data_IF_652753357167
#
_entry.id   IF_652753357167
#
_cell.length_a   1.000
_cell.length_b   1.000
_cell.length_c   1.000
_cell.angle_alpha   90.00
_cell.angle_beta   90.00
_cell.angle_gamma   90.00
#
_symmetry.space_group_name_H-M   'P 1'
#
loop_
_entity.id
_entity.type
_entity.pdbx_description
1 polymer ?
#
# COMPACT_ATOMS: atom_id res chain seq x y z
N UNK A 1 11.11 10.29 -3.65
CA UNK A 1 9.62 10.60 -4.26
C UNK A 1 9.37 11.75 -4.82
N UNK A 2 9.45 11.70 -6.22
CA UNK A 2 9.15 12.89 -6.82
C UNK A 2 7.95 13.62 -6.49
N UNK A 3 7.22 13.19 -6.01
CA UNK A 3 5.51 13.53 -6.09
C UNK A 3 5.10 13.35 -4.80
N UNK A 4 5.15 13.93 -3.11
CA UNK A 4 4.86 12.97 -2.39
C UNK A 4 3.56 13.84 -1.95
N UNK A 5 2.92 15.10 -2.76
CA UNK A 5 1.36 15.31 -2.48
C UNK A 5 0.19 14.73 -2.91
N UNK A 6 0.50 13.76 -3.67
CA UNK A 6 0.15 13.44 -4.73
C UNK A 6 -0.65 11.88 -3.88
N UNK A 7 0.10 11.61 -2.70
CA UNK A 7 0.01 10.18 -1.72
C UNK A 7 -1.11 10.80 -0.66
N UNK A 8 -1.75 10.03 0.11
CA UNK A 8 -2.57 10.13 1.43
C UNK A 8 -1.47 10.06 2.20
N UNK A 9 -1.63 11.15 3.67
CA UNK A 9 -1.04 10.61 5.11
C UNK A 9 -1.19 9.23 5.45
N UNK A 10 -1.95 8.59 5.14
CA UNK A 10 -1.96 6.87 5.42
C UNK A 10 -1.19 5.87 4.67
N UNK A 11 -0.84 6.08 3.40
CA UNK A 11 -0.07 5.62 2.34
C UNK A 11 1.29 5.94 2.71
N UNK A 12 1.61 7.26 2.73
CA UNK A 12 3.40 7.60 3.45
C UNK A 12 3.58 6.91 4.48
N UNK A 13 2.45 6.78 5.51
CA UNK A 13 2.58 6.04 7.06
C UNK A 13 3.13 4.71 7.02
N UNK A 14 2.17 4.09 6.03
CA UNK A 14 2.28 2.55 5.70
C UNK A 14 3.58 2.31 4.95
N UNK A 15 3.94 3.23 4.55
CA UNK A 15 5.40 2.61 3.70
C UNK A 15 6.66 3.19 4.12
N UNK A 16 6.64 4.08 5.31
CA UNK A 16 7.61 4.43 6.09
C UNK A 16 7.84 3.07 7.37
N UNK A 17 6.80 2.71 7.59
CA UNK A 17 6.62 1.07 8.66
C UNK A 17 7.33 0.49 7.40
N UNK A 18 6.86 0.00 6.35
CA UNK A 18 7.90 -0.98 5.43
C UNK A 18 9.38 -0.97 5.49
N UNK A 19 9.77 0.17 5.43
CA UNK A 19 10.83 0.77 5.07
C UNK A 19 11.82 0.99 6.32
N UNK A 20 11.24 0.80 7.24
CA UNK A 20 12.08 0.99 8.27
C UNK A 20 13.89 -0.34 8.11
N UNK A 21 14.43 1.05 8.46
CA UNK A 21 15.61 0.74 7.89
C UNK A 21 16.46 -0.60 9.57
N UNK A 22 15.93 0.13 10.42
CA UNK A 22 15.92 -0.83 11.50
C UNK A 22 15.35 -2.18 11.56
N UNK A 23 15.45 -2.85 11.14
CA UNK A 23 14.98 -4.74 11.28
C UNK A 23 14.34 -4.61 12.38
N UNK A 24 14.46 -4.66 13.34
CA UNK A 24 14.07 -4.88 15.05
C UNK A 24 12.79 -3.97 14.76
N UNK A 25 12.83 -2.03 14.40
CA UNK A 25 11.79 -1.86 14.66
C UNK A 25 10.32 -1.77 13.58
N UNK A 26 11.21 -2.49 12.45
CA UNK A 26 10.80 -3.07 11.46
C UNK A 26 9.22 -3.93 11.78
N UNK A 27 8.03 -3.55 11.16
CA UNK A 27 6.76 -3.96 11.98
C UNK A 27 6.35 -5.56 10.91
N UNK A 28 6.45 -6.75 11.65
CA UNK A 28 5.77 -7.77 10.72
C UNK A 28 4.30 -7.75 9.95
N UNK A 29 3.88 -8.56 8.75
CA UNK A 29 3.34 -8.54 7.94
C UNK A 29 2.00 -8.49 8.81
N UNK A 30 2.07 -9.25 9.96
CA UNK A 30 0.87 -9.53 11.34
C UNK A 30 0.26 -8.55 11.54
N UNK A 31 1.38 -7.26 12.37
CA UNK A 31 1.23 -6.30 12.63
C UNK A 31 0.47 -5.14 11.62
N UNK A 32 1.28 -4.82 10.07
CA UNK A 32 0.92 -4.40 9.28
C UNK A 32 -0.74 -4.47 8.75
N UNK A 33 -1.21 -5.81 8.63
CA UNK A 33 -2.59 -6.22 8.38
C UNK A 33 -4.02 -5.30 8.79
N UNK A 34 -3.37 -4.58 10.12
CA UNK A 34 -4.63 -3.77 9.77
C UNK A 34 -4.13 -2.44 10.10
N UNK A 35 -3.43 -2.11 9.16
CA UNK A 35 -3.13 -0.92 8.99
C UNK A 35 -3.97 0.13 9.11
N UNK A 36 -4.50 1.28 8.86
CA UNK A 36 -5.37 2.05 8.51
C UNK A 36 -5.58 2.15 6.50
N UNK A 37 -4.17 2.39 6.20
CA UNK A 37 -4.04 2.55 4.64
C UNK A 37 -4.76 0.96 4.04
N UNK A 38 -4.93 0.20 4.50
CA UNK A 38 -5.34 -1.03 3.87
C UNK A 38 -6.75 -1.36 4.34
N UNK A 39 -7.50 -0.42 4.85
CA UNK A 39 -8.88 -0.35 4.93
C UNK A 39 -9.39 0.04 3.35
N UNK A 40 -8.72 0.66 2.57
CA UNK A 40 -8.65 1.51 1.05
C UNK A 40 -8.22 0.27 0.05
N UNK A 41 -8.53 -0.80 0.50
CA UNK A 41 -7.84 -2.29 -0.16
C UNK A 41 -8.99 -1.72 -1.28
N UNK A 42 -8.43 -1.94 -2.87
CA UNK A 42 -9.33 -2.03 -3.73
C UNK A 42 -9.98 -3.50 -3.73
N UNK A 43 -11.48 -3.66 -4.06
CA UNK A 43 -11.91 -5.29 -4.15
C UNK A 43 -11.19 -5.94 -5.31
N UNK A 44 -11.81 -7.60 -5.15
CA UNK A 44 -11.11 -7.98 -6.39
C UNK A 44 -11.54 -7.60 -7.45
N UNK A 45 -13.07 -7.63 -7.49
CA UNK A 45 -13.57 -6.87 -9.00
C UNK A 45 -12.76 -5.66 -9.71
N UNK A 46 -12.05 -4.81 -9.07
CA UNK A 46 -11.78 -3.48 -9.39
C UNK A 46 -10.32 -3.96 -9.61
N UNK A 47 -9.68 -4.85 -9.38
CA UNK A 47 -8.76 -5.87 -9.47
C UNK A 47 -8.29 -6.36 -11.42
N UNK A 48 -9.86 -6.84 -11.15
CA UNK A 48 -9.85 -7.85 -12.38
C UNK A 48 -10.47 -7.09 -13.58
N UNK A 49 -10.97 -5.62 -13.60
CA UNK A 49 -11.19 -4.43 -14.45
C UNK A 49 -10.04 -3.65 -15.02
N UNK A 50 -8.83 -3.50 -13.85
CA UNK A 50 -7.79 -3.30 -14.08
C UNK A 50 -7.18 -4.00 -14.84
N UNK A 51 -6.91 -5.28 -14.56
CA UNK A 51 -5.97 -6.65 -15.26
C UNK A 51 -6.34 -6.75 -16.88
N UNK A 52 -7.63 -6.65 -17.03
CA UNK A 52 -8.87 -6.52 -18.57
C UNK A 52 -8.20 -5.53 -19.13
N UNK A 53 -8.21 -4.18 -19.11
CA UNK A 53 -7.35 -2.94 -19.51
C UNK A 53 -5.78 -3.35 -20.00
N UNK A 54 -5.10 -3.95 -18.35
CA UNK A 54 -3.91 -4.11 -19.12
C UNK A 54 -3.56 -5.28 -19.78
N UNK A 55 -4.46 -5.86 -19.81
CA UNK A 55 -3.86 -6.94 -21.25
C UNK A 55 -4.86 -6.72 -22.33
N UNK A 56 -5.66 -5.51 -22.86
CA UNK A 56 -6.10 -5.89 -23.80
C UNK A 56 -5.29 -4.78 -24.95
N UNK A 57 -4.14 -4.72 -24.65
CA UNK A 57 -3.03 -3.85 -25.68
C UNK A 57 -2.29 -5.18 -26.06
#
# INVERSE_FOLDING_TARGET
WDEPDRWTGEFKDFVSQCTQIDASARPTAAQLKNHSFLRCAASHKDLLEFAQRAVSL
#
